data_IF_122557359297
#
_entry.id   IF_122557359297
#
_cell.length_a   1.000
_cell.length_b   1.000
_cell.length_c   1.000
_cell.angle_alpha   90.00
_cell.angle_beta   90.00
_cell.angle_gamma   90.00
#
_symmetry.space_group_name_H-M   'P 1'
#
loop_
_entity.id
_entity.type
_entity.pdbx_description
1 polymer ?
#
# COMPACT_ATOMS: atom_id res chain seq x y z
N UNK A 1 -9.55 61.57 -33.64
CA UNK A 1 -9.21 61.18 -32.49
C UNK A 1 -9.20 59.19 -32.96
N UNK A 2 -8.17 59.07 -32.85
CA UNK A 2 -7.95 57.01 -32.65
C UNK A 2 -8.00 56.63 -31.63
N UNK A 3 -8.77 56.20 -30.98
CA UNK A 3 -8.55 55.53 -29.23
C UNK A 3 -8.06 53.99 -29.32
N UNK A 4 -6.89 53.88 -28.92
CA UNK A 4 -6.39 52.98 -29.11
C UNK A 4 -6.66 51.83 -27.72
N UNK A 5 -7.37 50.68 -27.77
CA UNK A 5 -7.70 49.94 -26.81
C UNK A 5 -6.26 48.83 -26.21
N UNK A 6 -5.57 49.37 -25.26
CA UNK A 6 -4.20 48.23 -24.58
C UNK A 6 -4.81 47.09 -24.20
N UNK A 7 -4.98 45.97 -24.94
CA UNK A 7 -5.60 44.97 -24.17
C UNK A 7 -4.12 44.57 -23.36
N UNK A 8 -4.29 44.57 -21.79
CA UNK A 8 -3.29 43.79 -21.28
C UNK A 8 -3.84 42.64 -21.16
N UNK A 9 -2.75 41.83 -21.13
CA UNK A 9 -3.49 40.21 -21.38
C UNK A 9 -2.41 39.97 -20.03
N UNK A 10 -3.47 39.68 -18.34
CA UNK A 10 -2.82 39.22 -17.31
C UNK A 10 -2.59 37.90 -17.61
N UNK A 11 -1.25 37.49 -17.54
CA UNK A 11 -0.96 35.85 -17.52
C UNK A 11 -0.97 35.73 -15.97
N UNK A 12 -2.31 35.20 -15.54
CA UNK A 12 -2.53 33.92 -13.74
C UNK A 12 -1.39 33.18 -14.17
N UNK A 13 0.05 33.02 -13.62
CA UNK A 13 0.84 32.03 -13.13
C UNK A 13 -0.34 31.34 -12.04
N UNK A 14 -0.55 30.30 -12.68
CA UNK A 14 -0.97 29.31 -11.86
C UNK A 14 0.00 28.48 -11.07
N UNK A 15 0.55 29.24 -10.15
CA UNK A 15 1.38 27.95 -9.21
C UNK A 15 0.75 27.04 -9.13
N UNK A 16 0.87 25.73 -9.78
CA UNK A 16 0.91 24.60 -9.03
C UNK A 16 0.86 24.21 -7.81
N UNK A 17 0.59 24.00 -6.75
CA UNK A 17 1.36 23.24 -5.37
C UNK A 17 1.86 22.33 -5.87
N UNK A 18 3.12 22.03 -6.34
CA UNK A 18 4.15 20.83 -6.04
C UNK A 18 3.43 20.24 -4.48
N UNK A 19 3.38 19.05 -4.31
CA UNK A 19 3.66 18.38 -3.38
C UNK A 19 4.82 18.37 -2.90
N UNK A 20 5.17 18.83 -1.65
CA UNK A 20 6.98 18.78 -0.98
C UNK A 20 6.50 18.16 0.17
N UNK A 21 7.76 17.37 0.27
CA UNK A 21 7.79 15.94 1.26
C UNK A 21 8.78 17.61 2.27
N UNK A 22 8.64 16.53 3.33
CA UNK A 22 9.84 17.51 4.60
C UNK A 22 9.55 16.55 5.57
N UNK A 23 11.28 16.61 6.15
CA UNK A 23 11.62 15.95 7.06
C UNK A 23 10.98 16.38 8.72
N UNK A 24 9.99 15.45 9.03
CA UNK A 24 9.47 15.32 10.20
C UNK A 24 10.29 16.01 11.38
N UNK A 25 9.67 16.53 12.45
CA UNK A 25 10.82 16.62 13.52
C UNK A 25 10.81 15.63 14.42
N UNK A 26 11.42 15.46 15.32
CA UNK A 26 11.87 14.36 16.46
C UNK A 26 11.13 14.79 17.35
N UNK A 27 10.15 14.17 18.11
CA UNK A 27 9.90 14.15 19.42
C UNK A 27 10.84 14.63 20.40
N UNK A 28 12.07 13.95 20.66
CA UNK A 28 12.70 14.62 21.59
C UNK A 28 14.38 15.11 20.95
N UNK A 29 15.02 15.41 21.58
CA UNK A 29 16.61 15.95 21.14
C UNK A 29 17.36 14.56 20.77
N UNK A 30 18.78 14.56 20.26
CA UNK A 30 19.39 13.39 20.24
C UNK A 30 19.77 12.67 21.50
N UNK A 31 20.22 13.54 22.33
CA UNK A 31 21.23 12.88 23.51
C UNK A 31 19.93 12.10 23.91
N UNK A 32 18.30 12.75 24.04
CA UNK A 32 17.76 11.85 24.88
C UNK A 32 17.46 10.25 24.71
N UNK A 33 17.86 9.96 23.34
CA UNK A 33 17.81 8.59 22.87
C UNK A 33 18.98 7.47 23.49
N UNK A 34 20.17 8.18 24.29
CA UNK A 34 20.87 7.99 25.00
C UNK A 34 20.47 7.27 26.31
N UNK A 35 20.74 5.85 27.26
CA UNK A 35 21.80 4.87 26.33
C UNK A 35 21.96 3.88 25.08
N UNK A 36 20.58 4.00 24.70
CA UNK A 36 20.33 3.22 23.50
C UNK A 36 20.70 3.03 22.24
N UNK A 37 20.48 4.36 21.63
CA UNK A 37 21.33 4.45 20.59
C UNK A 37 21.93 6.42 20.81
N UNK A 38 23.43 6.39 20.18
CA UNK A 38 24.32 7.62 20.51
C UNK A 38 23.55 8.73 19.77
N UNK A 39 23.59 9.68 20.23
CA UNK A 39 23.67 11.03 19.94
C UNK A 39 23.80 11.36 18.95
N UNK A 40 25.19 11.17 18.33
CA UNK A 40 25.88 11.22 17.12
C UNK A 40 25.05 10.21 16.00
N UNK A 41 24.98 8.99 16.13
CA UNK A 41 23.71 8.48 15.46
C UNK A 41 23.03 9.25 15.03
N UNK A 42 22.03 9.68 16.11
CA UNK A 42 20.67 10.19 16.05
C UNK A 42 20.45 11.67 14.77
N UNK A 43 22.12 12.30 15.50
CA UNK A 43 22.28 13.25 14.30
C UNK A 43 22.16 12.89 13.19
N UNK A 44 23.06 12.03 12.51
CA UNK A 44 23.09 11.55 11.98
C UNK A 44 22.24 10.50 10.71
N UNK A 45 21.67 10.05 11.17
CA UNK A 45 20.20 9.49 10.65
C UNK A 45 19.37 10.14 10.62
N UNK A 46 18.93 11.09 11.38
CA UNK A 46 18.04 11.92 11.04
C UNK A 46 18.31 13.28 10.07
N UNK A 47 19.02 13.75 10.72
CA UNK A 47 19.72 15.11 9.58
C UNK A 47 20.28 15.35 8.34
N UNK A 48 20.66 13.83 8.30
CA UNK A 48 21.25 13.88 7.07
C UNK A 48 21.01 12.05 6.10
N UNK A 49 20.93 11.04 6.77
CA UNK A 49 20.00 10.19 5.69
C UNK A 49 18.86 10.55 5.36
N UNK A 50 17.86 10.81 6.62
CA UNK A 50 16.39 11.08 6.07
C UNK A 50 16.29 12.05 5.26
N UNK A 51 16.84 13.35 6.15
CA UNK A 51 16.98 14.17 4.70
C UNK A 51 17.51 14.31 3.50
N UNK A 52 18.34 13.49 3.38
CA UNK A 52 18.55 12.92 2.08
C UNK A 52 17.76 12.57 1.22
N UNK A 53 16.78 11.33 1.65
CA UNK A 53 15.78 10.83 0.68
C UNK A 53 14.52 11.94 0.48
N UNK A 54 14.43 13.00 1.77
CA UNK A 54 13.42 13.54 1.28
C UNK A 54 13.73 14.80 0.48
N UNK A 55 14.72 15.30 0.49
CA UNK A 55 15.45 15.84 -0.83
C UNK A 55 15.56 15.40 -2.57
N UNK A 56 16.17 14.24 -2.07
CA UNK A 56 16.45 13.45 -3.25
C UNK A 56 15.23 12.93 -3.83
N UNK A 57 14.01 12.43 -3.01
CA UNK A 57 12.36 11.97 -3.51
C UNK A 57 11.96 13.68 -4.10
N UNK A 58 11.65 14.70 -3.68
CA UNK A 58 11.34 15.73 -4.21
C UNK A 58 12.04 15.74 -5.60
N UNK A 59 12.82 16.11 -5.56
CA UNK A 59 13.68 16.27 -7.11
C UNK A 59 13.38 15.39 -7.83
N UNK A 60 13.68 14.09 -7.48
CA UNK A 60 12.82 12.94 -8.48
C UNK A 60 11.24 12.79 -9.03
N UNK A 61 10.72 13.10 -8.09
CA UNK A 61 9.34 13.36 -8.80
C UNK A 61 8.95 14.47 -9.49
N UNK A 62 9.46 15.78 -9.59
CA UNK A 62 9.35 16.75 -10.50
C UNK A 62 8.99 16.57 -11.53
N UNK A 63 7.85 16.61 -12.82
CA UNK A 63 7.77 16.67 -13.84
C UNK A 63 7.16 15.12 -14.12
N UNK A 64 6.84 14.49 -13.23
CA UNK A 64 6.48 12.93 -13.44
C UNK A 64 5.36 12.92 -12.93
N UNK A 65 4.63 11.91 -13.23
CA UNK A 65 3.23 11.43 -12.81
C UNK A 65 2.94 11.37 -10.84
N UNK A 66 4.14 11.17 -10.22
CA UNK A 66 4.34 11.34 -9.25
C UNK A 66 4.36 12.28 -8.52
N UNK A 67 4.53 13.97 -8.98
CA UNK A 67 4.84 14.93 -8.20
C UNK A 67 3.48 15.49 -7.73
N UNK A 68 2.35 14.88 -8.10
CA UNK A 68 1.24 14.95 -7.23
C UNK A 68 0.62 14.05 -6.57
N UNK A 69 1.28 13.30 -6.29
CA UNK A 69 1.08 12.25 -5.07
C UNK A 69 1.22 12.17 -4.06
N UNK A 70 0.43 11.78 -3.17
CA UNK A 70 0.90 11.47 -1.66
C UNK A 70 2.04 10.28 -1.61
N UNK A 71 2.54 10.41 -0.45
CA UNK A 71 3.89 9.37 -0.26
C UNK A 71 2.89 7.82 -0.21
N UNK A 72 1.85 7.77 0.40
CA UNK A 72 1.48 5.99 0.11
C UNK A 72 0.42 6.18 -0.89
N UNK A 73 0.52 6.62 -2.19
CA UNK A 73 -0.17 6.76 -3.17
C UNK A 73 1.32 6.39 -4.05
N UNK A 74 2.68 7.45 -3.91
CA UNK A 74 3.77 6.44 -4.65
C UNK A 74 4.50 4.87 -4.34
N UNK A 75 4.14 5.14 -3.21
CA UNK A 75 4.26 3.50 -2.58
C UNK A 75 3.65 2.34 -2.83
N UNK A 76 2.48 2.32 -3.22
CA UNK A 76 1.51 1.33 -4.15
C UNK A 76 1.53 1.79 -5.48
N UNK A 77 2.55 2.42 -5.77
CA UNK A 77 2.74 2.44 -7.44
C UNK A 77 4.27 2.23 -8.09
N UNK A 78 5.13 1.58 -6.75
CA UNK A 78 6.51 1.53 -7.11
C UNK A 78 7.22 0.86 -8.48
N UNK A 79 6.11 -0.17 -8.79
CA UNK A 79 6.27 -0.66 -9.88
C UNK A 79 6.47 0.04 -11.34
N UNK A 80 5.78 1.18 -11.76
CA UNK A 80 5.71 2.02 -12.72
C UNK A 80 6.58 3.44 -12.29
N UNK A 81 7.46 3.55 -10.83
CA UNK A 81 8.30 4.04 -10.79
C UNK A 81 9.90 4.33 -11.13
N UNK A 82 11.04 4.96 -11.07
CA UNK A 82 12.13 4.67 -11.05
C UNK A 82 13.00 4.28 -10.27
N UNK A 83 13.84 3.58 -9.48
CA UNK A 83 14.86 3.00 -8.62
C UNK A 83 15.02 4.36 -7.59
N UNK A 84 15.24 5.52 -8.30
CA UNK A 84 15.66 7.15 -7.39
C UNK A 84 14.32 7.17 -6.61
N UNK A 85 13.08 7.12 -7.14
CA UNK A 85 11.83 7.63 -6.77
C UNK A 85 11.47 6.58 -5.33
N UNK A 86 11.41 5.06 -5.67
CA UNK A 86 11.53 4.17 -5.01
C UNK A 86 12.32 4.19 -3.62
N UNK A 87 13.04 4.06 -4.02
CA UNK A 87 14.59 3.98 -3.12
C UNK A 87 13.95 5.24 -2.05
N UNK A 88 13.92 6.58 -2.47
CA UNK A 88 13.81 7.59 -1.61
C UNK A 88 12.69 7.59 -1.08
N UNK A 89 11.59 7.12 -1.88
CA UNK A 89 9.94 7.27 -1.44
C UNK A 89 9.83 6.46 0.02
N UNK A 90 10.68 5.14 -0.29
CA UNK A 90 10.61 4.04 0.73
C UNK A 90 11.45 4.58 2.00
N UNK A 91 12.68 4.95 1.63
CA UNK A 91 13.34 5.80 2.80
C UNK A 91 12.78 6.81 3.59
N UNK A 92 12.26 7.96 3.34
CA UNK A 92 11.27 8.92 3.66
C UNK A 92 9.78 8.00 4.21
N UNK A 93 9.58 6.77 4.09
CA UNK A 93 8.39 6.45 4.71
C UNK A 93 8.95 5.77 6.04
N UNK A 94 10.03 4.85 5.92
CA UNK A 94 10.42 4.38 6.88
C UNK A 94 11.02 5.13 8.09
N UNK A 95 11.51 5.42 7.26
CA UNK A 95 12.70 6.54 8.75
C UNK A 95 11.10 7.25 9.41
N UNK A 96 10.50 8.25 8.96
CA UNK A 96 9.28 8.80 9.36
C UNK A 96 8.20 8.13 10.35
N UNK A 97 8.05 6.61 10.08
CA UNK A 97 7.60 5.51 10.67
C UNK A 97 8.36 5.84 12.29
N UNK A 98 9.60 5.03 11.90
CA UNK A 98 10.69 5.22 12.90
C UNK A 98 10.75 5.93 14.28
N UNK A 99 10.84 6.87 13.33
CA UNK A 99 11.02 7.94 14.94
C UNK A 99 9.64 8.13 15.12
N UNK A 100 8.35 8.30 14.72
CA UNK A 100 7.15 8.02 15.60
C UNK A 100 6.97 7.48 16.33
N UNK A 101 7.58 5.60 16.29
CA UNK A 101 7.25 4.64 17.39
C UNK A 101 8.34 4.82 18.41
N UNK A 102 9.48 5.11 18.45
CA UNK A 102 10.59 5.75 19.27
C UNK A 102 10.55 6.47 20.44
N UNK A 103 10.76 5.77 21.49
CA UNK A 103 10.62 6.38 23.17
C UNK A 103 11.95 6.73 23.76
N UNK A 104 12.49 7.55 24.56
CA UNK A 104 13.43 7.42 25.09
C UNK A 104 12.99 6.68 26.39
N UNK A 105 11.49 7.17 27.06
CA UNK A 105 11.04 6.83 28.21
C UNK A 105 9.80 5.44 27.84
N UNK A 106 9.85 4.18 27.74
CA UNK A 106 9.02 3.23 26.75
C UNK A 106 8.71 2.87 28.36
N UNK A 107 7.70 3.56 29.16
CA UNK A 107 6.51 2.78 30.39
C UNK A 107 5.04 2.80 29.34
N UNK A 108 4.85 2.40 28.27
CA UNK A 108 3.65 2.28 27.44
C UNK A 108 3.70 0.83 27.62
N UNK A 109 1.86 0.61 27.08
CA UNK A 109 1.84 -0.95 27.34
C UNK A 109 0.77 -0.63 26.04
N UNK A 110 0.40 -1.94 24.60
CA UNK A 110 -0.14 -2.14 24.31
C UNK A 110 -1.77 -2.03 24.44
N UNK A 111 -2.44 -1.41 24.03
CA UNK A 111 -3.82 -1.61 24.21
C UNK A 111 -4.47 -2.35 24.22
N UNK A 112 -5.71 -2.71 25.18
CA UNK A 112 -6.06 -4.24 24.94
C UNK A 112 -6.70 -4.69 23.81
N UNK A 113 -6.68 -3.62 22.61
CA UNK A 113 -7.28 -4.09 21.03
C UNK A 113 -5.99 -4.83 20.58
N UNK A 114 -4.91 -4.28 20.38
CA UNK A 114 -3.71 -4.81 20.26
C UNK A 114 -3.07 -6.36 20.94
N UNK A 115 -3.32 -6.28 22.14
CA UNK A 115 -2.65 -7.15 22.72
C UNK A 115 -3.63 -8.55 22.65
N UNK A 116 -4.96 -8.41 22.59
CA UNK A 116 -5.83 -9.39 21.75
C UNK A 116 -5.64 -10.23 20.44
N UNK A 117 -4.95 -8.73 19.03
CA UNK A 117 -4.60 -9.62 18.24
C UNK A 117 -3.03 -9.63 18.28
N UNK A 118 -1.80 -9.53 19.38
CA UNK A 118 -0.84 -10.25 19.31
C UNK A 118 -1.06 -11.37 20.00
N UNK A 119 -1.89 -11.37 20.85
CA UNK A 119 -2.01 -12.58 21.55
C UNK A 119 -2.88 -13.92 20.10
N UNK A 120 -3.35 -13.55 19.07
CA UNK A 120 -4.16 -14.43 18.05
C UNK A 120 -2.97 -14.94 17.42
N UNK A 121 -2.01 -13.65 16.62
CA UNK A 121 -0.94 -14.45 15.85
C UNK A 121 0.45 -14.63 16.57
N UNK A 122 0.35 -14.19 17.88
CA UNK A 122 1.74 -14.92 18.21
C UNK A 122 1.87 -15.57 19.30
N UNK A 123 0.68 -15.60 20.06
CA UNK A 123 0.11 -16.30 21.34
C UNK A 123 1.20 -15.49 22.81
N UNK A 124 1.83 -14.43 22.80
CA UNK A 124 2.26 -13.79 23.82
C UNK A 124 3.41 -12.70 23.19
N UNK A 125 3.27 -11.56 23.53
CA UNK A 125 4.49 -10.72 23.41
C UNK A 125 5.95 -11.12 23.35
N UNK A 126 6.30 -11.99 24.08
CA UNK A 126 8.08 -12.48 24.10
C UNK A 126 7.76 -13.41 22.68
N UNK A 127 6.63 -13.81 22.09
CA UNK A 127 6.78 -14.56 21.27
C UNK A 127 7.28 -13.49 19.85
N UNK A 128 6.21 -12.20 19.94
CA UNK A 128 6.11 -11.61 19.07
C UNK A 128 7.55 -10.65 18.69
N UNK A 129 8.03 -10.48 19.87
CA UNK A 129 9.40 -10.06 20.46
C UNK A 129 10.47 -10.43 19.57
N UNK A 130 10.72 -12.26 19.73
CA UNK A 130 11.71 -13.36 19.28
C UNK A 130 11.19 -13.17 17.98
N UNK A 131 10.28 -13.21 17.23
CA UNK A 131 9.86 -13.49 15.77
C UNK A 131 10.59 -11.97 15.05
N UNK A 132 10.70 -10.95 15.89
CA UNK A 132 10.70 -9.57 15.18
C UNK A 132 12.33 -9.30 15.08
N UNK A 133 12.76 -10.50 16.11
CA UNK A 133 14.20 -10.40 16.63
C UNK A 133 15.06 -10.90 15.21
N UNK A 134 14.12 -12.31 14.91
CA UNK A 134 14.31 -13.59 14.10
C UNK A 134 14.42 -13.14 12.90
N UNK A 135 13.18 -12.27 12.47
CA UNK A 135 12.86 -11.19 11.27
C UNK A 135 14.33 -10.00 11.03
N UNK A 136 14.16 -9.58 11.56
CA UNK A 136 16.09 -8.46 11.84
C UNK A 136 17.26 -9.08 11.64
N UNK A 137 17.39 -10.33 12.34
CA UNK A 137 18.85 -10.58 11.60
C UNK A 137 18.66 -11.54 10.50
N UNK A 138 17.74 -12.42 9.86
CA UNK A 138 17.73 -12.69 8.80
C UNK A 138 17.71 -11.98 7.59
N UNK A 139 17.81 -10.89 7.77
CA UNK A 139 18.00 -9.56 7.04
C UNK A 139 19.50 -9.73 6.78
N UNK A 140 19.60 -10.15 5.12
CA UNK A 140 21.14 -10.38 4.93
C UNK A 140 21.51 -8.92 4.01
N UNK A 141 22.41 -8.19 5.09
CA UNK A 141 22.81 -6.69 4.73
C UNK A 141 21.93 -5.96 5.22
N UNK A 142 21.74 -4.67 4.21
CA UNK A 142 20.47 -3.68 4.46
C UNK A 142 19.33 -3.28 4.40
N UNK A 143 17.92 -3.42 5.38
CA UNK A 143 16.99 -3.35 5.06
C UNK A 143 16.24 -3.10 6.61
N UNK A 144 15.18 -3.59 6.43
CA UNK A 144 14.64 -3.54 7.76
C UNK A 144 13.36 -4.74 8.10
N UNK A 145 13.37 -4.85 9.27
CA UNK A 145 12.30 -5.90 9.83
C UNK A 145 10.70 -4.60 10.20
N UNK A 146 10.07 -5.67 10.00
CA UNK A 146 8.38 -4.86 9.93
C UNK A 146 7.56 -5.93 11.22
N UNK A 147 6.45 -5.08 11.66
CA UNK A 147 5.32 -5.22 12.21
C UNK A 147 3.80 -4.98 11.30
N UNK A 148 3.10 -5.79 10.47
CA UNK A 148 1.91 -4.94 9.37
C UNK A 148 1.17 -5.36 10.18
N UNK A 149 0.11 -4.95 9.60
CA UNK A 149 -1.20 -5.18 9.34
C UNK A 149 -1.39 -6.02 7.98
N UNK A 150 -1.58 -7.27 7.92
CA UNK A 150 -1.71 -7.69 6.71
C UNK A 150 -3.11 -7.66 5.87
N UNK A 151 -2.81 -7.90 4.59
CA UNK A 151 -4.21 -7.87 3.84
C UNK A 151 -5.47 -8.88 4.85
N UNK A 152 -5.41 -9.62 5.70
CA UNK A 152 -6.34 -9.88 6.08
C UNK A 152 -6.83 -9.32 7.90
N UNK A 153 -5.92 -8.17 7.84
CA UNK A 153 -6.46 -7.36 9.06
C UNK A 153 -5.54 -8.21 10.45
N UNK A 154 -4.71 -9.22 9.79
CA UNK A 154 -3.99 -9.82 11.19
C UNK A 154 -2.65 -8.95 11.08
N UNK A 155 -1.96 -9.52 12.48
CA UNK A 155 -0.65 -8.73 12.72
C UNK A 155 0.20 -10.21 11.93
N UNK A 156 1.16 -9.24 11.25
CA UNK A 156 2.35 -10.53 10.66
C UNK A 156 3.72 -9.71 10.44
N UNK A 157 4.84 -10.20 11.13
CA UNK A 157 6.11 -10.32 10.71
C UNK A 157 6.92 -9.81 9.82
N UNK A 158 7.48 -9.50 8.68
CA UNK A 158 8.22 -9.42 7.54
C UNK A 158 9.29 -9.04 7.85
N UNK A 159 10.36 -8.94 6.79
CA UNK A 159 11.49 -7.91 6.19
C UNK A 159 11.66 -7.88 5.09
N UNK A 160 12.67 -6.74 4.64
CA UNK A 160 12.36 -5.91 3.28
C UNK A 160 13.60 -5.44 2.84
N UNK A 161 14.28 -5.86 1.79
CA UNK A 161 15.71 -5.02 1.74
C UNK A 161 15.68 -3.78 1.30
N UNK A 162 17.29 -3.06 1.64
CA UNK A 162 17.32 -1.56 1.40
C UNK A 162 16.17 -0.79 1.57
N UNK A 163 15.37 0.18 0.98
CA UNK A 163 14.48 1.48 1.35
C UNK A 163 13.37 0.65 0.81
N UNK A 164 12.74 -0.81 0.60
CA UNK A 164 11.66 -1.05 0.47
C UNK A 164 10.62 -1.60 1.29
N UNK A 165 9.58 -0.92 1.06
CA UNK A 165 8.17 -1.66 2.38
C UNK A 165 7.13 -2.35 2.38
N UNK A 166 6.61 -2.93 3.17
CA UNK A 166 5.32 -3.85 2.72
C UNK A 166 3.89 -2.81 2.27
N UNK A 167 4.20 -1.92 2.02
CA UNK A 167 3.23 -1.16 1.32
C UNK A 167 3.13 -1.38 -0.14
N UNK A 168 4.48 -1.60 -0.91
CA UNK A 168 5.09 -1.59 -2.14
C UNK A 168 4.11 -2.52 -2.94
N UNK A 169 3.55 -2.11 -4.00
CA UNK A 169 3.32 -3.00 -4.70
C UNK A 169 3.82 -4.15 -5.61
N UNK A 170 5.31 -4.30 -5.23
CA UNK A 170 6.24 -4.82 -5.59
C UNK A 170 6.17 -5.87 -4.90
N UNK A 171 6.15 -5.86 -3.71
CA UNK A 171 6.21 -7.02 -2.42
C UNK A 171 5.47 -7.86 -2.56
N UNK A 172 6.02 -8.84 -1.64
CA UNK A 172 5.14 -10.59 -1.81
C UNK A 172 4.26 -10.19 -0.63
N UNK A 173 4.78 -9.84 0.52
CA UNK A 173 4.03 -10.31 1.57
C UNK A 173 3.64 -8.45 1.98
N UNK A 174 2.46 -8.38 1.90
CA UNK A 174 1.92 -6.69 1.54
C UNK A 174 0.92 -6.69 3.04
N UNK A 175 1.09 -5.66 3.54
CA UNK A 175 0.28 -4.64 4.57
C UNK A 175 1.06 -3.14 5.11
N UNK A 176 0.27 -2.64 6.12
CA UNK A 176 0.03 -1.27 6.69
C UNK A 176 1.08 -1.28 7.83
N UNK A 177 2.30 -0.99 7.73
CA UNK A 177 3.58 -0.99 9.29
C UNK A 177 3.26 -0.74 10.02
N UNK A 178 3.38 -0.80 11.54
CA UNK A 178 2.92 -0.61 12.45
C UNK A 178 4.01 -0.18 13.44
N UNK A 179 5.12 -0.87 13.00
CA UNK A 179 6.14 -0.71 13.80
C UNK A 179 7.24 -1.87 12.75
N UNK A 180 9.13 -0.72 12.93
CA UNK A 180 9.84 -1.54 11.93
C UNK A 180 11.06 -0.99 12.82
N UNK A 181 11.97 -2.00 12.36
CA UNK A 181 13.17 -1.89 13.19
C UNK A 181 14.65 -1.82 11.31
N UNK A 182 15.13 -0.55 12.03
CA UNK A 182 16.21 -0.06 10.84
C UNK A 182 16.99 -1.13 11.16
N UNK A 183 18.11 -2.26 10.25
CA UNK A 183 18.70 -2.84 10.39
C UNK A 183 19.56 -2.75 9.14
N UNK A 184 20.28 -1.53 8.67
CA UNK A 184 20.91 -0.59 7.96
C UNK A 184 21.81 -0.50 9.00
N UNK A 185 23.41 -0.87 9.01
CA UNK A 185 24.98 -0.60 9.58
C UNK A 185 24.49 0.65 9.78
N UNK A 186 24.21 1.77 9.03
CA UNK A 186 24.08 3.25 10.38
C UNK A 186 23.69 3.85 11.10
N UNK A 187 22.65 2.92 11.36
CA UNK A 187 21.46 3.05 12.59
C UNK A 187 22.87 2.27 13.75
N UNK A 188 23.04 1.27 13.67
CA UNK A 188 23.66 0.86 15.22
C UNK A 188 25.18 0.80 15.28
N UNK A 189 26.03 1.26 13.83
CA UNK A 189 27.01 0.70 13.85
C UNK A 189 28.16 1.46 14.81
N UNK A 190 28.21 2.87 14.83
CA UNK A 190 28.98 3.47 15.95
C UNK A 190 28.91 2.69 17.62
N UNK A 191 27.56 2.71 18.09
CA UNK A 191 27.55 2.32 19.53
C UNK A 191 27.39 0.87 19.32
N UNK A 192 27.32 -0.16 18.61
CA UNK A 192 27.07 -1.50 18.77
C UNK A 192 27.65 -2.10 17.77
N UNK A 193 28.30 -2.04 16.56
CA UNK A 193 29.47 -2.13 15.75
C UNK A 193 28.67 -3.25 15.21
N UNK A 194 29.93 -4.28 15.21
CA UNK A 194 28.65 -5.75 14.84
C UNK A 194 27.58 -6.69 15.71
N UNK A 195 27.83 -6.03 16.32
CA UNK A 195 26.22 -6.58 17.06
C UNK A 195 25.14 -5.70 17.35
N UNK A 196 24.64 -6.59 16.05
CA UNK A 196 23.30 -6.21 15.77
C UNK A 196 22.13 -6.84 16.43
N UNK A 197 22.40 -7.59 17.13
CA UNK A 197 21.17 -8.28 18.26
C UNK A 197 21.29 -7.27 19.49
N UNK A 198 22.10 -6.92 19.90
CA UNK A 198 22.27 -5.77 20.93
C UNK A 198 21.56 -4.84 20.62
N UNK A 199 21.46 -3.94 19.56
CA UNK A 199 20.74 -2.91 19.17
C UNK A 199 19.38 -3.30 18.83
N UNK A 200 18.62 -4.68 18.59
CA UNK A 200 17.35 -5.01 18.34
C UNK A 200 16.74 -5.16 19.38
N UNK A 201 17.66 -5.53 20.86
CA UNK A 201 16.97 -5.23 21.86
C UNK A 201 16.99 -3.84 22.58
N UNK A 202 18.03 -3.09 22.20
CA UNK A 202 17.86 -1.78 22.61
C UNK A 202 16.49 -0.90 21.78
N UNK A 203 16.22 -0.90 20.35
CA UNK A 203 15.33 -0.71 20.10
C UNK A 203 14.03 -1.00 20.48
N UNK A 204 13.70 -2.32 20.50
CA UNK A 204 12.57 -3.16 21.55
C UNK A 204 12.03 -2.30 22.82
N UNK A 205 13.44 -2.09 23.81
CA UNK A 205 12.96 -1.35 24.64
C UNK A 205 12.72 0.24 24.58
N UNK A 206 12.77 0.54 23.46
CA UNK A 206 12.28 2.12 23.56
C UNK A 206 11.17 1.91 22.05
N UNK A 207 10.08 1.08 22.14
CA UNK A 207 8.77 1.17 21.47
C UNK A 207 8.09 1.57 22.20
N UNK A 208 7.20 2.77 21.43
CA UNK A 208 6.29 3.52 21.88
C UNK A 208 4.85 2.60 21.45
N UNK A 209 4.41 1.69 22.52
CA UNK A 209 3.34 0.71 22.44
C UNK A 209 2.00 1.69 22.54
N UNK A 210 1.78 3.13 23.02
CA UNK A 210 0.53 4.17 22.92
C UNK A 210 0.68 4.05 21.56
N UNK A 211 1.74 4.63 20.76
CA UNK A 211 1.76 5.21 19.28
C UNK A 211 1.44 4.08 18.60
N UNK A 212 2.12 2.92 18.72
CA UNK A 212 1.89 1.26 17.74
C UNK A 212 0.69 0.89 17.76
N UNK A 213 -0.07 0.83 19.42
CA UNK A 213 -1.63 0.79 19.52
C UNK A 213 -2.33 1.42 18.13
N UNK A 214 -2.30 2.70 18.41
CA UNK A 214 -3.25 4.23 17.75
C UNK A 214 -2.83 3.70 15.88
N UNK A 215 -1.59 3.38 15.28
CA UNK A 215 -1.43 3.21 14.21
C UNK A 215 -1.94 1.37 13.97
N UNK A 216 -1.87 0.58 14.73
CA UNK A 216 -2.70 -0.58 14.79
C UNK A 216 -4.37 -0.30 14.14
N UNK A 217 -5.00 0.65 15.58
CA UNK A 217 -6.45 1.02 14.90
C UNK A 217 -6.77 1.99 13.43
N UNK A 218 -5.87 2.64 13.53
CA UNK A 218 -5.88 3.55 11.86
C UNK A 218 -5.64 2.45 10.64
N UNK A 219 -4.42 1.47 11.14
CA UNK A 219 -4.12 0.31 9.75
C UNK A 219 -5.37 -0.11 9.35
N UNK A 220 -6.25 -1.05 10.21
CA UNK A 220 -7.30 -1.53 10.20
C UNK A 220 -8.37 -0.86 9.29
N UNK A 221 -8.55 0.49 9.31
CA UNK A 221 -9.46 1.62 8.95
C UNK A 221 -8.95 2.15 7.16
N UNK A 222 -7.36 2.22 7.31
CA UNK A 222 -6.65 2.86 6.39
C UNK A 222 -7.14 2.55 4.84
N UNK A 223 -7.47 3.11 3.82
CA UNK A 223 -7.63 2.85 2.45
C UNK A 223 -6.50 2.38 1.32
N UNK A 224 -5.09 2.66 2.55
CA UNK A 224 -4.46 1.64 1.36
C UNK A 224 -4.28 0.32 1.60
N UNK A 225 -4.91 -0.30 2.88
CA UNK A 225 -5.13 -1.91 3.52
C UNK A 225 -6.28 -2.01 2.83
N UNK A 226 -7.10 -1.53 2.16
CA UNK A 226 -8.65 -2.03 1.50
C UNK A 226 -7.44 -1.98 -0.31
N UNK A 227 -6.50 -0.98 -0.91
CA UNK A 227 -6.04 -1.42 -1.79
C UNK A 227 -5.00 -2.27 -1.52
N UNK A 228 -4.44 -2.75 -0.67
CA UNK A 228 -3.43 -4.26 -0.75
C UNK A 228 -4.53 -5.43 -0.70
N UNK A 229 -5.70 -5.15 0.32
CA UNK A 229 -6.39 -6.59 -0.21
C UNK A 229 -7.42 -6.45 -1.55
N UNK A 230 -7.50 -5.27 -1.97
CA UNK A 230 -7.93 -5.92 -3.99
C UNK A 230 -6.60 -6.27 -4.61
N UNK A 231 -5.58 -5.57 -4.71
CA UNK A 231 -4.47 -6.30 -5.14
C UNK A 231 -3.94 -7.28 -4.97
N UNK A 232 -4.06 -8.13 -3.87
CA UNK A 232 -4.03 -9.35 -3.31
C UNK A 232 -5.20 -10.52 -3.68
N UNK A 233 -6.42 -9.86 -3.97
CA UNK A 233 -7.42 -10.45 -4.79
C UNK A 233 -7.11 -11.31 -6.04
N UNK A 234 -6.41 -12.52 -6.25
CA UNK A 234 -6.25 -13.01 -7.44
C UNK A 234 -7.44 -13.67 -8.55
N UNK A 235 -8.92 -13.98 -7.66
CA UNK A 235 -9.71 -14.08 -8.60
C UNK A 235 -10.63 -12.29 -9.13
N UNK A 236 -10.08 -11.62 -8.55
CA UNK A 236 -10.84 -10.30 -8.96
C UNK A 236 -9.80 -9.93 -10.47
N UNK A 237 -8.44 -9.98 -10.15
CA UNK A 237 -7.51 -9.87 -11.14
C UNK A 237 -7.40 -10.55 -12.38
N UNK A 238 -7.78 -11.66 -12.39
CA UNK A 238 -7.97 -13.14 -13.42
C UNK A 238 -9.14 -12.81 -13.92
N UNK A 239 -10.53 -12.39 -13.36
CA UNK A 239 -11.97 -11.64 -14.41
C UNK A 239 -11.52 -10.96 -14.78
N UNK A 240 -10.72 -9.79 -14.13
CA UNK A 240 -10.50 -8.61 -14.78
C UNK A 240 -9.68 -8.24 -16.05
N UNK A 241 -8.91 -9.52 -16.41
CA UNK A 241 -8.00 -9.79 -17.45
C UNK A 241 -8.73 -10.19 -18.53
N UNK A 242 -9.83 -11.34 -18.83
CA UNK A 242 -10.30 -11.32 -19.46
C UNK A 242 -11.67 -10.63 -19.72
N UNK A 243 -11.73 -9.76 -18.54
CA UNK A 243 -13.47 -8.87 -18.83
C UNK A 243 -12.61 -7.58 -19.59
N UNK A 244 -11.74 -7.13 -19.25
CA UNK A 244 -10.90 -6.07 -19.80
C UNK A 244 -10.83 -6.18 -21.85
N UNK A 245 -10.10 -7.41 -21.90
CA UNK A 245 -9.76 -7.89 -23.26
C UNK A 245 -10.75 -7.87 -24.44
N UNK A 246 -11.91 -8.52 -23.54
CA UNK A 246 -13.09 -8.48 -23.99
C UNK A 246 -13.79 -7.48 -24.56
N UNK A 247 -14.14 -6.81 -23.41
CA UNK A 247 -14.94 -5.39 -23.30
C UNK A 247 -14.32 -3.93 -24.03
N UNK A 248 -12.83 -3.90 -23.84
CA UNK A 248 -11.97 -2.99 -24.95
C UNK A 248 -12.25 -3.35 -26.49
N UNK A 249 -11.70 -4.84 -26.74
CA UNK A 249 -12.40 -4.95 -28.06
C UNK A 249 -13.85 -4.68 -28.65
N UNK A 250 -14.76 -5.03 -27.82
CA UNK A 250 -16.12 -4.82 -28.10
C UNK A 250 -16.28 -3.22 -28.37
N UNK A 251 -15.96 -2.53 -27.48
CA UNK A 251 -15.68 -0.94 -26.97
C UNK A 251 -15.46 -0.29 -29.19
N UNK A 252 -14.52 -1.51 -29.81
CA UNK A 252 -13.87 -0.86 -31.32
C UNK A 252 -14.88 -1.84 -31.70
N UNK A 253 -16.12 -1.94 -31.99
CA UNK A 253 -16.28 -2.82 -32.55
C UNK A 253 -16.01 -4.48 -33.43
N UNK A 254 -14.93 -4.74 -32.40
CA UNK A 254 -14.16 -5.91 -32.38
C UNK A 254 -15.09 -6.94 -31.48
N UNK A 255 -15.95 -7.92 -32.06
CA UNK A 255 -16.49 -9.30 -30.88
C UNK A 255 -15.86 -10.22 -30.90
N UNK A 256 -15.42 -10.52 -31.98
CA UNK A 256 -14.84 -11.49 -31.87
C UNK A 256 -13.99 -12.57 -30.39
N UNK A 257 -13.04 -11.45 -30.07
CA UNK A 257 -12.79 -12.07 -28.69
C UNK A 257 -13.81 -12.22 -27.35
N UNK A 258 -15.02 -11.61 -27.41
CA UNK A 258 -15.93 -11.63 -26.82
C UNK A 258 -16.78 -13.42 -26.71
N UNK A 259 -16.90 -13.13 -28.20
CA UNK A 259 -17.52 -14.38 -28.79
C UNK A 259 -16.68 -15.74 -28.29
N UNK A 260 -15.41 -15.65 -28.36
CA UNK A 260 -14.53 -16.70 -28.04
C UNK A 260 -14.46 -17.01 -26.55
N UNK A 261 -14.16 -16.20 -25.58
CA UNK A 261 -13.54 -16.37 -24.39
C UNK A 261 -15.00 -16.09 -23.26
N UNK A 262 -16.34 -15.94 -23.85
CA UNK A 262 -17.81 -16.07 -22.90
C UNK A 262 -17.63 -16.97 -22.02
N UNK A 263 -17.11 -18.12 -22.27
CA UNK A 263 -17.41 -19.10 -21.03
C UNK A 263 -16.19 -19.15 -20.51
N UNK A 264 -14.93 -18.63 -20.67
CA UNK A 264 -14.09 -18.14 -19.82
C UNK A 264 -14.30 -17.21 -18.83
N UNK A 265 -14.98 -15.81 -19.37
CA UNK A 265 -15.54 -14.75 -18.49
C UNK A 265 -16.59 -15.02 -17.94
N UNK A 266 -17.55 -16.17 -17.55
CA UNK A 266 -18.36 -16.88 -16.48
C UNK A 266 -17.54 -17.79 -15.41
N UNK A 267 -17.09 -18.37 -15.98
CA UNK A 267 -16.07 -19.04 -15.20
C UNK A 267 -15.07 -18.62 -14.65
N UNK A 268 -14.75 -17.53 -14.80
CA UNK A 268 -13.76 -16.11 -13.84
C UNK A 268 -14.85 -15.86 -13.13
N UNK A 269 -16.31 -14.93 -13.36
CA UNK A 269 -16.88 -14.77 -12.66
C UNK A 269 -17.54 -15.56 -11.54
N UNK A 270 -18.00 -16.79 -11.78
CA UNK A 270 -18.26 -17.81 -10.90
C UNK A 270 -17.07 -18.08 -9.42
N UNK A 271 -15.79 -18.59 -10.06
CA UNK A 271 -14.82 -18.45 -8.93
C UNK A 271 -14.43 -16.86 -8.32
N UNK A 272 -14.55 -15.82 -9.04
CA UNK A 272 -14.60 -14.82 -7.92
C UNK A 272 -15.57 -14.44 -6.89
N UNK A 273 -17.16 -14.90 -7.26
CA UNK A 273 -17.97 -14.94 -6.62
C UNK A 273 -17.87 -16.04 -5.17
N UNK A 274 -17.01 -17.24 -5.53
CA UNK A 274 -16.79 -18.18 -4.64
C UNK A 274 -15.54 -17.79 -3.59
N UNK A 275 -14.89 -16.92 -3.94
CA UNK A 275 -13.34 -16.57 -3.35
C UNK A 275 -13.61 -15.65 -2.18
N UNK A 276 -12.62 -15.98 -1.46
CA UNK A 276 -12.73 -15.09 -0.08
C UNK A 276 -12.70 -13.81 -0.21
N UNK A 277 -13.51 -12.69 0.44
CA UNK A 277 -13.59 -11.73 -0.22
C UNK A 277 -12.29 -10.85 0.91
N UNK A 278 -11.85 -10.13 0.24
CA UNK A 278 -10.80 -9.39 1.34
C UNK A 278 -11.77 -7.88 1.63
N UNK A 279 -12.58 -8.43 2.70
CA UNK A 279 -13.37 -6.93 3.18
C UNK A 279 -13.15 -7.07 4.73
N UNK A 280 -14.14 -5.75 4.98
CA UNK A 280 -13.30 -5.03 6.76
C UNK A 280 -14.16 -6.04 7.99
N UNK A 281 -15.54 -5.54 7.37
CA UNK A 281 -16.84 -5.53 8.17
C UNK A 281 -18.24 -6.15 7.24
N UNK A 282 -19.17 -6.44 8.42
CA UNK A 282 -20.20 -7.01 7.60
C UNK A 282 -21.43 -6.52 6.69
N UNK A 283 -21.43 -5.21 7.02
CA UNK A 283 -21.86 -4.12 5.75
C UNK A 283 -20.91 -4.61 4.73
N UNK A 284 -20.10 -3.94 4.72
CA UNK A 284 -19.29 -4.03 3.53
C UNK A 284 -19.58 -5.70 2.59
N UNK A 285 -19.18 -7.02 3.32
CA UNK A 285 -19.22 -8.60 2.98
C UNK A 285 -20.51 -8.42 2.11
N UNK A 286 -22.00 -7.90 2.86
CA UNK A 286 -23.06 -8.03 2.63
C UNK A 286 -23.47 -7.56 0.79
N UNK A 287 -22.41 -5.90 1.30
CA UNK A 287 -23.05 -5.28 -0.27
C UNK A 287 -21.73 -5.98 -1.52
N UNK A 288 -20.88 -6.82 -1.00
CA UNK A 288 -19.73 -7.33 -1.75
C UNK A 288 -20.05 -8.91 -2.33
N UNK A 289 -21.29 -9.34 -1.30
CA UNK A 289 -21.62 -10.81 -1.84
C UNK A 289 -22.77 -10.83 -2.78
N UNK A 290 -23.95 -9.53 -2.43
CA UNK A 290 -24.62 -8.99 -3.57
C UNK A 290 -23.92 -8.73 -5.27
N UNK A 291 -23.28 -7.78 -5.21
CA UNK A 291 -22.38 -7.05 -6.18
C UNK A 291 -21.56 -8.44 -7.28
N UNK A 292 -21.32 -9.55 -6.53
CA UNK A 292 -20.56 -10.67 -6.84
C UNK A 292 -21.76 -11.83 -7.54
N UNK A 293 -23.16 -12.00 -6.64
CA UNK A 293 -24.07 -12.46 -7.28
C UNK A 293 -24.45 -11.96 -8.41
N UNK A 294 -24.62 -10.84 -8.73
CA UNK A 294 -24.87 -9.71 -10.36
C UNK A 294 -23.85 -10.22 -10.93
N UNK A 295 -22.78 -10.16 -10.71
CA UNK A 295 -21.86 -10.00 -11.60
C UNK A 295 -22.10 -11.79 -12.60
N UNK A 296 -21.65 -12.72 -11.64
CA UNK A 296 -22.16 -13.88 -11.82
C UNK A 296 -23.18 -14.28 -12.62
N UNK A 297 -24.22 -13.73 -11.83
CA UNK A 297 -25.39 -13.55 -13.28
C UNK A 297 -25.42 -13.30 -14.73
N UNK A 298 -24.88 -12.32 -14.76
CA UNK A 298 -24.72 -11.06 -15.67
C UNK A 298 -23.72 -12.18 -16.67
N UNK A 299 -22.69 -12.67 -16.14
CA UNK A 299 -21.33 -13.67 -16.56
C UNK A 299 -22.88 -14.04 -17.61
N UNK A 300 -22.94 -15.58 -16.88
CA UNK A 300 -24.22 -16.34 -17.04
C UNK A 300 -24.97 -16.04 -18.10
N UNK A 301 -25.80 -15.26 -18.22
CA UNK A 301 -27.00 -14.54 -19.01
C UNK A 301 -26.04 -14.13 -20.54
N UNK A 302 -24.54 -13.69 -20.07
CA UNK A 302 -24.02 -13.54 -22.03
C UNK A 302 -23.41 -14.52 -22.58
N UNK A 303 -22.68 -15.87 -21.07
CA UNK A 303 -22.27 -16.64 -22.34
C UNK A 303 -24.15 -17.23 -22.96
N UNK A 304 -24.52 -17.49 -22.10
CA UNK A 304 -26.48 -18.28 -22.55
C UNK A 304 -26.98 -17.49 -23.75
N UNK A 305 -26.63 -15.99 -23.84
CA UNK A 305 -27.17 -15.42 -25.14
C UNK A 305 -26.12 -15.58 -26.35
N UNK A 306 -24.95 -15.89 -26.06
CA UNK A 306 -23.73 -15.69 -27.02
C UNK A 306 -23.77 -17.67 -27.62
N UNK A 307 -24.60 -18.27 -27.17
CA UNK A 307 -24.24 -19.95 -26.98
C UNK A 307 -25.40 -20.54 -27.54
N UNK A 308 -26.63 -19.91 -27.27
CA UNK A 308 -28.04 -20.24 -27.29
C UNK A 308 -28.60 -19.53 -27.85
N UNK A 309 -28.99 -18.19 -27.77
CA UNK A 309 -29.16 -16.99 -28.69
C UNK A 309 -30.00 -17.63 -29.83
N UNK A 310 -30.72 -17.43 -30.14
CA UNK A 310 -31.62 -17.38 -31.68
C UNK A 310 -31.43 -15.88 -32.69
N UNK A 311 -30.93 -15.26 -32.24
CA UNK A 311 -30.59 -13.74 -32.85
C UNK A 311 -29.32 -13.05 -31.84
N UNK A 312 -28.25 -13.23 -32.10
CA UNK A 312 -27.21 -12.51 -31.39
C UNK A 312 -27.15 -11.07 -32.25
N UNK A 313 -26.93 -10.11 -31.57
CA UNK A 313 -26.74 -9.35 -32.27
C UNK A 313 -25.75 -8.34 -31.44
N UNK A 314 -24.51 -7.11 -32.07
CA UNK A 314 -23.51 -7.07 -31.57
C UNK A 314 -24.03 -5.56 -30.19
N UNK A 315 -24.56 -5.15 -30.86
CA UNK A 315 -25.64 -4.06 -29.40
C UNK A 315 -25.95 -4.56 -28.57
N UNK A 316 -26.67 -5.68 -28.63
CA UNK A 316 -27.19 -6.19 -27.17
C UNK A 316 -26.21 -6.93 -26.65
N UNK A 317 -24.74 -7.70 -27.24
CA UNK A 317 -23.60 -8.12 -27.00
C UNK A 317 -23.01 -7.00 -25.79
N UNK A 318 -22.80 -6.00 -26.98
CA UNK A 318 -22.50 -4.53 -26.04
C UNK A 318 -23.14 -4.25 -24.75
N UNK A 319 -24.37 -4.25 -24.75
CA UNK A 319 -25.43 -3.70 -23.50
C UNK A 319 -25.07 -4.74 -22.12
N UNK A 320 -25.02 -6.00 -22.62
CA UNK A 320 -24.49 -7.37 -21.81
C UNK A 320 -23.56 -6.78 -21.07
N UNK A 321 -22.38 -6.60 -22.11
CA UNK A 321 -20.98 -6.67 -21.34
C UNK A 321 -20.91 -5.22 -20.46
N UNK A 322 -21.67 -4.11 -20.69
CA UNK A 322 -21.45 -2.90 -19.99
C UNK A 322 -22.28 -2.77 -18.77
N UNK A 323 -23.13 -3.92 -18.73
CA UNK A 323 -23.53 -3.83 -17.33
C UNK A 323 -22.61 -4.96 -16.27
N UNK A 324 -21.95 -6.15 -16.98
CA UNK A 324 -20.85 -6.65 -16.49
C UNK A 324 -19.57 -5.90 -15.99
N UNK A 325 -19.24 -4.87 -17.39
CA UNK A 325 -18.20 -3.62 -16.33
C UNK A 325 -18.49 -2.69 -15.33
N UNK A 326 -20.04 -2.37 -15.66
CA UNK A 326 -20.55 -1.29 -14.50
C UNK A 326 -20.49 -2.37 -12.69
N UNK A 327 -20.78 -3.54 -13.30
CA UNK A 327 -21.13 -4.36 -11.56
C UNK A 327 -19.49 -4.58 -11.39
N UNK A 328 -18.62 -5.25 -12.20
CA UNK A 328 -16.94 -4.99 -11.89
C UNK A 328 -16.27 -3.82 -11.31
N UNK A 329 -17.07 -2.65 -11.89
CA UNK A 329 -16.21 -1.52 -10.74
C UNK A 329 -17.09 -1.22 -9.39
N UNK A 330 -18.11 -1.41 -9.16
CA UNK A 330 -19.37 -1.75 -7.93
C UNK A 330 -18.26 -2.42 -6.84
N UNK A 331 -17.18 -3.44 -7.37
CA UNK A 331 -16.75 -4.67 -7.03
C UNK A 331 -15.24 -4.15 -6.81
N UNK A 332 -14.75 -3.92 -7.86
CA UNK A 332 -13.20 -3.57 -8.10
C UNK A 332 -13.19 -2.00 -7.10
N UNK A 333 -14.42 -1.10 -6.68
CA UNK A 333 -14.05 0.06 -6.06
C UNK A 333 -13.29 1.15 -6.74
N UNK A 334 -12.59 0.50 -8.08
CA UNK A 334 -11.19 1.19 -8.52
C UNK A 334 -11.77 0.98 -10.45
N UNK A 335 -12.40 1.98 -11.28
CA UNK A 335 -11.78 2.07 -12.29
C UNK A 335 -12.33 3.95 -12.61
N UNK A 336 -11.61 4.91 -11.69
CA UNK A 336 -11.39 5.71 -12.66
C UNK A 336 -10.29 6.06 -13.28
N UNK A 337 -10.86 6.20 -15.17
CA UNK A 337 -9.95 6.71 -16.01
C UNK A 337 -8.34 6.05 -16.33
N UNK A 338 -8.05 5.09 -16.71
CA UNK A 338 -7.16 5.44 -17.44
C UNK A 338 -6.79 6.07 -18.55
#
# INVERSE_FOLDING_TARGET
MKNVFTFILILLLVKGWSQTFQLPNLKFAYIEYEPFIDSRTMEIHHSKHHQGYVNNLNKAILGTKFEKLSLNSILLNVSNASDVIRNNAGGHYNHSLFWQILTPKSNSQPSEDLTIAIKESFGKMDSLQTTLQKAAMARFGSGWAWLIVNAHGKLQVTHTGNQDNPIMDIMSERGIPILCIDVWEHAYYLKHQNKRNDYIYAIWSMMDWGVISEKYKEALTDPVLQKIKQDNWSELKEFHKVMSTTFHAAEKADFKPITERNHELMIKAYLLKNSEIPVLNATETLSMNKSLAKLEKQAAELHSYLTIGKKVTNELTLKKLNAIHDTFHEIAGLCKEE
#
